data_IF_855480414385
#
_entry.id   IF_855480414385
#
_cell.length_a   1.000
_cell.length_b   1.000
_cell.length_c   1.000
_cell.angle_alpha   90.00
_cell.angle_beta   90.00
_cell.angle_gamma   90.00
#
_symmetry.space_group_name_H-M   'P 1'
#
loop_
_entity.id
_entity.type
_entity.pdbx_description
1 polymer ?
#
# COMPACT_ATOMS: atom_id res chain seq x y z
N UNK A 1 26.37 -0.65 2.94
CA UNK A 1 25.37 -0.69 1.66
C UNK A 1 25.82 1.07 1.53
N UNK A 2 26.07 1.76 0.14
CA UNK A 2 26.70 2.80 0.21
C UNK A 2 25.09 3.48 -0.14
N UNK A 3 25.30 5.01 -0.01
CA UNK A 3 23.74 5.58 0.13
C UNK A 3 23.57 5.58 -1.53
N UNK A 4 23.84 6.31 -2.42
CA UNK A 4 23.66 5.90 -4.02
C UNK A 4 22.81 4.44 -4.13
N UNK A 5 23.22 3.52 -3.46
CA UNK A 5 22.38 2.32 -3.64
C UNK A 5 21.28 2.07 -2.84
N UNK A 6 21.72 2.83 -1.64
CA UNK A 6 19.83 2.68 -1.28
C UNK A 6 19.43 3.69 -1.42
N UNK A 7 19.41 4.78 -1.95
CA UNK A 7 18.93 5.84 -2.42
C UNK A 7 17.82 4.59 -3.86
N UNK A 8 18.96 4.34 -4.60
CA UNK A 8 18.55 3.14 -5.77
C UNK A 8 17.21 2.16 -5.82
N UNK A 9 17.56 1.63 -4.47
CA UNK A 9 16.94 0.30 -3.99
C UNK A 9 15.68 0.75 -3.60
N UNK A 10 15.20 2.24 -2.52
CA UNK A 10 14.24 2.83 -2.24
C UNK A 10 13.22 3.38 -3.40
N UNK A 11 14.01 3.52 -4.37
CA UNK A 11 13.02 4.29 -5.29
C UNK A 11 12.54 2.89 -6.44
N UNK A 12 13.05 1.40 -6.37
CA UNK A 12 12.89 0.69 -7.32
C UNK A 12 11.87 -0.17 -6.39
N UNK A 13 12.01 -0.06 -5.04
CA UNK A 13 10.75 -0.88 -4.49
C UNK A 13 9.34 0.05 -4.29
N UNK A 14 10.29 1.31 -4.07
CA UNK A 14 8.86 2.27 -3.99
C UNK A 14 7.80 2.33 -5.16
N UNK A 15 8.70 1.81 -6.28
CA UNK A 15 7.71 2.15 -7.86
C UNK A 15 6.90 1.13 -7.74
N UNK A 16 7.93 -0.36 -7.16
CA UNK A 16 6.64 -1.90 -7.30
C UNK A 16 5.78 -1.81 -5.97
N UNK A 17 5.79 -0.89 -5.06
CA UNK A 17 4.97 -0.92 -4.14
C UNK A 17 4.07 0.29 -4.25
N UNK A 18 4.29 1.05 -5.00
CA UNK A 18 3.14 2.14 -5.04
C UNK A 18 1.59 1.65 -6.12
N UNK A 19 2.39 1.05 -7.43
CA UNK A 19 0.71 0.41 -7.84
C UNK A 19 -0.12 -0.50 -6.48
N UNK A 20 0.82 -1.44 -6.13
CA UNK A 20 0.04 -2.47 -4.97
C UNK A 20 -0.89 -1.60 -4.06
N UNK A 21 -0.08 -0.37 -3.20
CA UNK A 21 -0.42 0.50 -2.70
C UNK A 21 -2.04 0.92 -2.82
N UNK A 22 -1.48 1.57 -3.78
CA UNK A 22 -2.78 2.52 -4.57
C UNK A 22 -3.76 1.35 -4.83
N UNK A 23 -3.91 -0.08 -5.93
CA UNK A 23 -4.74 -0.86 -5.80
C UNK A 23 -5.82 -1.01 -4.52
N UNK A 24 -4.78 -1.13 -3.72
CA UNK A 24 -5.50 -1.91 -1.59
C UNK A 24 -5.84 -0.86 -1.48
N UNK A 25 -5.54 0.35 -1.36
CA UNK A 25 -5.77 1.60 -0.37
C UNK A 25 -7.24 2.22 -1.00
N UNK A 26 -7.32 2.19 -2.45
CA UNK A 26 -8.21 2.61 -3.29
C UNK A 26 -8.92 1.64 -3.13
N UNK A 27 -9.05 0.10 -3.38
CA UNK A 27 -10.36 -0.77 -2.98
C UNK A 27 -10.56 -0.46 -1.96
N UNK A 28 -9.70 -0.36 -0.66
CA UNK A 28 -10.33 -0.39 1.09
C UNK A 28 -11.09 1.62 1.22
N UNK A 29 -10.61 2.39 0.42
CA UNK A 29 -11.42 3.37 0.48
C UNK A 29 -12.75 3.20 -0.36
N UNK A 30 -12.63 2.71 -1.15
CA UNK A 30 -14.29 3.32 -2.28
C UNK A 30 -15.12 1.81 -1.10
N UNK A 31 -14.56 0.94 -0.92
CA UNK A 31 -15.48 0.02 0.20
C UNK A 31 -15.46 0.30 1.19
N UNK A 32 -15.44 1.44 2.05
CA UNK A 32 -15.30 2.42 2.85
C UNK A 32 -16.52 3.37 2.52
N UNK A 33 -16.74 3.97 0.97
CA UNK A 33 -17.38 4.73 0.65
C UNK A 33 -19.05 3.91 0.23
N UNK A 34 -18.77 2.68 0.33
CA UNK A 34 -20.00 2.00 -0.27
C UNK A 34 -21.12 1.12 0.95
N UNK A 35 -19.51 1.37 1.97
CA UNK A 35 -20.33 0.88 3.00
C UNK A 35 -21.23 2.11 4.25
N UNK A 36 -20.92 3.30 3.48
CA UNK A 36 -21.83 4.34 4.10
C UNK A 36 -23.38 4.09 3.08
N UNK A 37 -23.66 3.31 2.03
CA UNK A 37 -24.61 3.02 1.36
C UNK A 37 -25.35 2.24 1.87
N UNK A 38 -26.52 2.54 2.31
CA UNK A 38 -27.76 1.24 2.77
C UNK A 38 -27.63 0.47 1.91
N UNK A 39 -27.37 -1.08 2.44
CA UNK A 39 -27.84 -1.88 1.73
C UNK A 39 -26.56 -1.92 0.56
N UNK A 40 -25.76 -2.00 0.20
CA UNK A 40 -24.70 -1.84 -0.40
C UNK A 40 -23.89 -3.32 -0.52
N UNK A 41 -23.72 -3.82 0.84
CA UNK A 41 -23.51 -5.03 0.93
C UNK A 41 -24.36 -6.52 0.79
N UNK A 42 -25.84 -6.38 0.61
CA UNK A 42 -27.15 -7.06 0.48
C UNK A 42 -27.14 -7.49 -1.23
N UNK A 43 -27.60 -8.64 -1.21
CA UNK A 43 -27.73 -9.46 -2.15
C UNK A 43 -28.75 -8.36 -3.11
N UNK A 44 -28.92 -7.80 -4.22
CA UNK A 44 -29.87 -7.75 -4.95
C UNK A 44 -29.62 -6.15 -4.66
N UNK A 45 -28.79 -5.54 -4.63
CA UNK A 45 -28.82 -4.41 -4.30
C UNK A 45 -27.54 -3.72 -5.86
N UNK A 46 -28.00 -2.74 -6.42
CA UNK A 46 -27.33 -2.24 -8.07
C UNK A 46 -25.87 -2.20 -7.60
N UNK A 47 -25.25 -1.99 -5.91
CA UNK A 47 -23.95 -1.62 -5.48
C UNK A 47 -23.65 -3.53 -4.63
N UNK A 48 -23.64 -4.46 -5.10
CA UNK A 48 -23.76 -5.48 -4.78
C UNK A 48 -22.57 -6.23 -5.32
N UNK A 49 -22.30 -6.30 -6.83
CA UNK A 49 -21.39 -6.68 -7.34
C UNK A 49 -19.93 -6.01 -7.77
N UNK A 50 -20.18 -4.50 -7.51
CA UNK A 50 -19.15 -3.34 -7.24
C UNK A 50 -18.34 -4.14 -5.69
N UNK A 51 -19.48 -3.86 -4.57
CA UNK A 51 -19.16 -4.37 -3.24
C UNK A 51 -18.29 -5.37 -3.23
N UNK A 52 -18.72 -6.48 -3.78
CA UNK A 52 -17.99 -7.98 -4.07
C UNK A 52 -16.68 -7.85 -5.33
N UNK A 53 -16.33 -7.47 -5.84
CA UNK A 53 -15.34 -6.99 -6.72
C UNK A 53 -14.13 -6.38 -5.49
N UNK A 54 -14.72 -5.50 -5.00
CA UNK A 54 -13.65 -4.10 -4.19
C UNK A 54 -13.52 -5.25 -2.72
N UNK A 55 -14.02 -6.12 -2.70
CA UNK A 55 -13.57 -6.72 -1.52
C UNK A 55 -12.90 -7.94 -2.01
N UNK A 56 -13.14 -8.29 -3.01
CA UNK A 56 -11.78 -9.23 -3.82
C UNK A 56 -10.66 -8.87 -3.73
N UNK A 57 -10.61 -7.41 -4.50
CA UNK A 57 -9.32 -6.89 -5.00
C UNK A 57 -8.48 -6.32 -3.83
N UNK A 58 -9.40 -6.21 -2.99
CA UNK A 58 -8.58 -5.82 -1.39
C UNK A 58 -8.66 -6.84 -0.68
N UNK A 59 -9.71 -7.74 -0.59
CA UNK A 59 -8.77 -8.97 0.49
C UNK A 59 -8.17 -10.56 -0.14
N UNK A 60 -7.90 -9.61 -1.37
CA UNK A 60 -6.94 -11.08 -2.40
C UNK A 60 -7.13 -12.11 -2.50
N UNK A 61 -8.83 -12.34 -1.72
CA UNK A 61 -9.43 -13.79 -2.32
C UNK A 61 -8.72 -14.99 -1.33
N UNK A 62 -8.24 -14.84 -0.63
CA UNK A 62 -7.91 -16.05 0.76
C UNK A 62 -6.30 -16.07 0.93
N UNK A 63 -5.63 -17.04 1.18
CA UNK A 63 -4.63 -17.56 1.86
C UNK A 63 -3.85 -16.91 0.51
N UNK A 64 -3.75 -16.73 -0.38
CA UNK A 64 -2.96 -15.43 -1.49
C UNK A 64 -3.05 -14.50 -1.45
N UNK A 65 -3.81 -13.49 -1.21
CA UNK A 65 -4.03 -12.61 -0.33
C UNK A 65 -3.44 -11.85 0.59
N UNK A 66 -3.62 -12.97 1.51
CA UNK A 66 -2.87 -12.53 3.14
C UNK A 66 -0.98 -12.69 2.71
N UNK A 67 -0.99 -13.69 1.85
CA UNK A 67 0.74 -13.64 1.85
C UNK A 67 1.31 -12.53 1.15
N UNK A 68 0.46 -11.95 -0.39
CA UNK A 68 0.61 -10.48 -0.52
C UNK A 68 0.36 -9.22 0.17
N UNK A 69 0.20 -9.50 1.20
CA UNK A 69 -0.44 -8.25 1.90
C UNK A 69 0.91 -8.27 2.68
N UNK A 70 1.37 -9.53 3.38
CA UNK A 70 2.23 -9.81 4.40
C UNK A 70 3.70 -9.01 3.43
N UNK A 71 3.93 -9.62 2.49
CA UNK A 71 4.88 -8.64 1.28
C UNK A 71 4.66 -7.61 1.32
N UNK A 72 3.75 -6.75 1.17
CA UNK A 72 3.35 -5.15 0.82
C UNK A 72 3.82 -4.93 2.21
N UNK A 73 3.28 -5.23 3.48
CA UNK A 73 3.46 -4.85 4.64
C UNK A 73 4.52 -4.68 5.17
N UNK A 74 5.84 -5.52 4.74
CA UNK A 74 7.45 -5.80 4.74
C UNK A 74 7.95 -4.48 4.13
N UNK A 75 7.45 -4.68 3.02
CA UNK A 75 7.66 -3.66 1.69
C UNK A 75 7.86 -2.40 2.22
N UNK A 76 6.03 -1.90 2.81
CA UNK A 76 6.15 -0.56 2.86
C UNK A 76 7.23 -0.38 4.26
N UNK A 77 7.38 -1.31 5.03
CA UNK A 77 8.29 -1.30 6.44
C UNK A 77 9.55 -0.83 6.09
N UNK A 78 10.23 -1.87 4.77
CA UNK A 78 11.29 -1.32 4.37
C UNK A 78 11.34 -0.21 3.58
N UNK A 79 10.25 0.44 3.09
CA UNK A 79 10.22 1.85 2.93
C UNK A 79 10.45 3.10 3.45
N UNK A 80 9.87 2.98 4.62
CA UNK A 80 9.82 3.83 5.48
C UNK A 80 11.44 3.74 6.99
N UNK A 81 11.61 2.74 6.66
CA UNK A 81 13.01 2.46 6.88
C UNK A 81 13.92 2.94 6.48
N UNK A 82 14.11 2.65 5.34
CA UNK A 82 15.49 3.19 3.97
C UNK A 82 14.42 4.74 3.99
N UNK A 83 13.89 5.28 3.97
CA UNK A 83 13.64 6.88 3.49
C UNK A 83 14.28 7.67 4.84
N UNK A 84 13.95 6.47 6.28
CA UNK A 84 14.62 7.67 7.91
C UNK A 84 15.94 7.29 7.47
N UNK A 85 16.57 5.98 6.91
CA UNK A 85 18.32 6.15 6.78
C UNK A 85 18.73 7.28 5.92
N UNK A 86 17.88 7.69 4.72
CA UNK A 86 17.80 8.50 3.69
C UNK A 86 18.29 10.01 4.50
N UNK A 87 17.25 10.36 5.17
CA UNK A 87 16.73 11.62 5.77
C UNK A 87 17.80 11.99 7.09
N UNK A 88 18.52 10.92 7.49
CA UNK A 88 19.75 11.01 8.33
C UNK A 88 20.92 11.00 7.84
N UNK A 89 21.12 10.45 6.61
CA UNK A 89 22.06 10.47 6.25
C UNK A 89 22.43 12.17 5.31
N UNK A 90 21.13 12.23 4.79
CA UNK A 90 21.67 14.05 4.46
C UNK A 90 21.52 15.00 5.69
N UNK A 91 21.20 14.74 6.43
CA UNK A 91 20.92 15.79 7.75
C UNK A 91 22.23 15.70 8.42
N UNK A 92 23.11 14.63 8.69
CA UNK A 92 24.30 14.46 9.14
C UNK A 92 25.29 15.20 8.16
N UNK A 93 25.01 15.65 6.81
CA UNK A 93 25.76 16.69 5.71
C UNK A 93 25.41 18.25 6.01
N UNK A 94 24.20 18.30 5.98
CA UNK A 94 23.98 19.90 6.17
C UNK A 94 24.73 20.42 7.70
N UNK A 95 25.54 21.32 7.35
CA UNK A 95 25.91 22.07 8.04
C UNK A 95 25.08 23.14 8.87
N UNK A 96 25.32 22.87 10.15
CA UNK A 96 24.46 23.88 11.01
C UNK A 96 24.77 25.29 10.63
N UNK A 97 24.27 26.05 10.07
CA UNK A 97 23.79 27.29 9.70
C UNK A 97 23.10 27.77 11.03
#
# INVERSE_FOLDING_TARGET
MTELYLRTWHRRMGIILALLVVLQAGSGLLLSFLGLIPGAGVEGSPWHALAEVMVALHLGGGVWGKIYRIFLGLGLLGMATSGTLIFFKIRARTPKS
#
